data_IF_636731523742
#
_entry.id   IF_636731523742
#
_cell.length_a   1.000
_cell.length_b   1.000
_cell.length_c   1.000
_cell.angle_alpha   90.00
_cell.angle_beta   90.00
_cell.angle_gamma   90.00
#
_symmetry.space_group_name_H-M   'P 1'
#
loop_
_entity.id
_entity.type
_entity.pdbx_description
1 polymer ?
#
# COMPACT_ATOMS: atom_id res chain seq x y z
N UNK A 1 -76.32 -14.40 -9.96
CA UNK A 1 -75.37 -13.73 -9.71
C UNK A 1 -74.24 -14.67 -9.81
N UNK A 2 -73.41 -14.65 -10.25
CA UNK A 2 -72.21 -15.42 -10.63
C UNK A 2 -70.55 -14.21 -10.61
N UNK A 3 -69.94 -14.12 -9.23
CA UNK A 3 -68.92 -13.44 -8.79
C UNK A 3 -68.27 -14.13 -9.41
N UNK A 4 -67.23 -12.99 -11.17
CA UNK A 4 -65.63 -13.46 -11.20
C UNK A 4 -65.17 -12.66 -10.34
N UNK A 5 -63.60 -13.64 -9.85
CA UNK A 5 -62.67 -12.95 -9.10
C UNK A 5 -61.33 -13.42 -10.11
N UNK A 6 -61.35 -11.67 -10.45
CA UNK A 6 -60.04 -11.16 -11.16
C UNK A 6 -58.64 -11.43 -10.57
N UNK A 7 -57.62 -12.64 -10.33
CA UNK A 7 -56.65 -12.72 -9.81
C UNK A 7 -55.45 -11.83 -10.63
N UNK A 8 -54.83 -10.82 -10.04
CA UNK A 8 -53.48 -10.28 -10.92
C UNK A 8 -52.55 -10.53 -10.54
N UNK A 9 -51.96 -11.11 -10.93
CA UNK A 9 -50.21 -11.54 -10.82
C UNK A 9 -49.06 -10.84 -10.83
N UNK A 10 -49.25 -10.03 -10.31
CA UNK A 10 -47.65 -9.17 -9.98
C UNK A 10 -46.01 -9.82 -10.60
N UNK A 11 -46.06 -9.99 -11.98
CA UNK A 11 -44.65 -10.21 -12.12
C UNK A 11 -43.61 -9.64 -11.79
N UNK A 12 -42.78 -9.77 -10.47
CA UNK A 12 -41.67 -9.46 -10.24
C UNK A 12 -39.98 -9.39 -11.05
N UNK A 13 -40.19 -8.45 -11.57
CA UNK A 13 -39.02 -9.06 -12.63
C UNK A 13 -37.87 -8.07 -11.49
N UNK A 14 -36.73 -9.25 -10.91
CA UNK A 14 -35.83 -8.99 -10.38
C UNK A 14 -34.74 -8.69 -11.29
N UNK A 15 -33.96 -7.70 -11.84
CA UNK A 15 -33.19 -7.52 -12.72
C UNK A 15 -32.17 -7.27 -11.71
N UNK A 16 -31.01 -8.45 -11.65
CA UNK A 16 -29.64 -8.53 -11.52
C UNK A 16 -29.17 -7.41 -12.33
N UNK A 17 -28.46 -6.14 -12.01
CA UNK A 17 -27.40 -5.52 -12.49
C UNK A 17 -26.09 -5.92 -12.26
N UNK A 18 -25.67 -7.40 -12.51
CA UNK A 18 -24.38 -7.33 -12.71
C UNK A 18 -23.80 -6.25 -13.30
N UNK A 19 -23.15 -4.97 -12.72
CA UNK A 19 -21.99 -4.27 -12.93
C UNK A 19 -21.12 -4.81 -12.49
N UNK A 20 -20.48 -5.61 -13.47
CA UNK A 20 -18.95 -5.61 -13.58
C UNK A 20 -18.48 -4.44 -14.06
N UNK A 21 -17.70 -3.52 -13.04
CA UNK A 21 -17.08 -2.75 -13.36
C UNK A 21 -15.32 -2.88 -14.22
N UNK A 22 -15.55 -3.02 -15.62
CA UNK A 22 -14.18 -3.53 -16.27
C UNK A 22 -13.23 -1.78 -15.83
N UNK A 23 -12.19 -2.83 -14.87
CA UNK A 23 -10.73 -2.03 -14.28
C UNK A 23 -10.40 -1.45 -15.89
N UNK A 24 -11.28 -0.32 -16.43
CA UNK A 24 -10.39 0.75 -17.26
C UNK A 24 -8.82 1.01 -16.79
N UNK A 25 -7.92 0.45 -16.92
CA UNK A 25 -6.41 0.94 -16.69
C UNK A 25 -6.37 2.35 -18.04
N UNK A 26 -6.92 3.85 -16.98
CA UNK A 26 -6.39 4.75 -18.21
C UNK A 26 -4.99 4.83 -18.57
N UNK A 27 -5.14 4.95 -20.06
CA UNK A 27 -3.57 4.93 -21.08
C UNK A 27 -2.48 6.18 -20.13
N UNK A 28 -3.09 6.76 -19.66
CA UNK A 28 -2.21 7.72 -18.60
C UNK A 28 -1.56 7.63 -17.36
N UNK A 29 -2.18 6.74 -16.93
CA UNK A 29 -1.74 6.26 -15.72
C UNK A 29 -0.53 5.03 -16.08
N UNK A 30 0.08 4.52 -17.20
CA UNK A 30 1.44 4.08 -17.68
C UNK A 30 2.83 4.68 -17.57
N UNK A 31 2.40 6.09 -17.22
CA UNK A 31 3.23 7.26 -17.27
C UNK A 31 3.78 7.14 -15.60
N UNK A 32 3.54 6.28 -14.63
CA UNK A 32 3.75 5.80 -13.49
C UNK A 32 3.72 4.94 -12.60
N UNK A 33 3.91 4.17 -14.26
CA UNK A 33 4.49 2.21 -14.01
C UNK A 33 5.93 2.18 -14.20
N UNK A 34 6.44 1.55 -13.34
CA UNK A 34 8.14 0.94 -13.59
C UNK A 34 8.15 -0.13 -14.26
N UNK A 35 9.27 0.10 -15.42
CA UNK A 35 9.60 -1.48 -15.88
C UNK A 35 11.13 -1.82 -15.91
N UNK A 36 10.86 -2.97 -15.58
CA UNK A 36 12.76 -3.71 -15.03
C UNK A 36 12.92 -4.51 -16.69
N UNK A 37 13.04 -4.01 -17.46
CA UNK A 37 13.60 -5.19 -18.85
C UNK A 37 14.19 -6.42 -18.57
N UNK A 38 15.15 -6.60 -17.79
CA UNK A 38 15.53 -7.52 -17.68
C UNK A 38 15.00 -8.80 -16.23
N UNK A 39 14.36 -8.14 -15.92
CA UNK A 39 13.55 -9.27 -14.57
C UNK A 39 12.08 -10.57 -15.75
N UNK A 40 11.97 -11.47 -14.97
CA UNK A 40 10.90 -12.06 -15.27
C UNK A 40 9.75 -11.54 -15.73
N UNK A 41 8.97 -11.14 -14.49
CA UNK A 41 8.10 -10.40 -14.57
C UNK A 41 8.79 -8.58 -14.85
N UNK A 42 8.44 -7.80 -16.01
CA UNK A 42 9.52 -6.60 -16.43
C UNK A 42 8.64 -5.69 -15.55
N UNK A 43 7.03 -5.87 -15.20
CA UNK A 43 5.92 -4.96 -14.89
C UNK A 43 5.77 -5.53 -13.44
N UNK A 44 6.23 -5.85 -12.66
CA UNK A 44 5.95 -6.48 -11.51
C UNK A 44 4.60 -6.56 -11.05
N UNK A 45 3.99 -6.51 -9.94
CA UNK A 45 2.72 -6.37 -9.56
C UNK A 45 1.74 -5.80 -9.26
N UNK A 46 0.84 -4.78 -10.10
CA UNK A 46 -0.06 -3.68 -9.39
C UNK A 46 -0.52 -4.22 -8.19
N UNK A 47 -0.38 -3.90 -7.34
CA UNK A 47 -1.25 -4.41 -6.23
C UNK A 47 -2.51 -3.20 -5.77
N UNK A 48 -2.38 -1.95 -5.72
CA UNK A 48 -3.35 -0.83 -6.01
C UNK A 48 -3.10 -0.09 -6.76
N UNK A 49 -4.26 0.65 -7.31
CA UNK A 49 -4.17 1.72 -8.50
C UNK A 49 -5.32 2.41 -7.61
N UNK A 50 -5.47 3.87 -7.52
CA UNK A 50 -6.59 5.02 -7.41
C UNK A 50 -6.14 6.72 -8.13
N UNK A 51 -6.90 7.20 -8.20
CA UNK A 51 -6.88 8.73 -8.27
C UNK A 51 -5.39 9.43 -7.80
N UNK A 52 -4.62 8.69 -6.68
CA UNK A 52 -3.84 9.21 -5.95
C UNK A 52 -2.57 8.76 -6.22
N UNK A 53 -2.54 7.47 -5.86
CA UNK A 53 -1.51 6.35 -6.34
C UNK A 53 -1.70 5.37 -6.81
N UNK A 54 -0.12 4.54 -7.36
CA UNK A 54 -0.34 3.69 -7.94
C UNK A 54 0.66 2.38 -6.89
N UNK A 55 0.73 1.55 -6.98
CA UNK A 55 1.47 0.66 -5.65
C UNK A 55 1.72 -0.41 -6.48
N UNK A 56 2.94 -0.80 -6.80
CA UNK A 56 3.94 -1.59 -7.50
C UNK A 56 4.65 -2.84 -6.87
N UNK A 57 4.25 -3.83 -6.79
CA UNK A 57 4.97 -5.07 -5.84
C UNK A 57 6.49 -5.22 -7.04
N UNK A 58 7.62 -5.35 -6.61
CA UNK A 58 8.75 -6.06 -7.36
C UNK A 58 9.51 -7.32 -6.77
N UNK A 59 9.39 -8.23 -6.85
CA UNK A 59 10.50 -9.13 -6.60
C UNK A 59 11.68 -9.45 -7.40
N UNK A 60 13.09 -9.14 -6.74
CA UNK A 60 14.39 -9.06 -7.43
C UNK A 60 15.15 -10.59 -6.57
N UNK A 61 15.00 -11.36 -7.36
CA UNK A 61 15.92 -12.74 -6.87
C UNK A 61 17.63 -12.39 -6.59
N UNK A 62 18.19 -13.42 -6.35
CA UNK A 62 19.63 -13.15 -6.14
C UNK A 62 20.70 -13.32 -7.23
N UNK A 63 21.58 -12.28 -7.26
CA UNK A 63 21.86 -12.15 -8.34
C UNK A 63 21.43 -10.98 -9.93
N UNK A 64 19.79 -11.29 -9.63
CA UNK A 64 19.25 -10.19 -10.58
C UNK A 64 19.50 -8.36 -10.61
N UNK A 65 19.43 -8.42 -11.67
CA UNK A 65 19.74 -6.89 -11.94
C UNK A 65 18.42 -6.49 -12.87
N UNK A 66 17.84 -5.46 -12.41
CA UNK A 66 16.77 -5.31 -12.64
C UNK A 66 17.03 -4.51 -14.61
N UNK A 67 17.96 -4.41 -15.09
CA UNK A 67 18.21 -3.51 -16.33
C UNK A 67 18.16 -1.69 -16.02
N UNK A 68 18.69 -1.53 -17.19
CA UNK A 68 18.48 0.40 -17.39
C UNK A 68 16.73 0.28 -17.39
N UNK A 69 16.30 1.28 -16.69
CA UNK A 69 14.91 1.61 -15.97
C UNK A 69 14.90 3.12 -15.57
N UNK A 70 13.37 3.91 -15.67
CA UNK A 70 13.49 5.26 -15.26
C UNK A 70 12.60 5.13 -14.17
N UNK A 71 12.91 5.90 -13.43
CA UNK A 71 11.35 6.16 -12.26
C UNK A 71 11.08 7.70 -12.58
N UNK A 72 9.78 7.67 -12.31
CA UNK A 72 8.63 9.20 -12.73
C UNK A 72 9.17 9.89 -11.37
N UNK A 73 9.72 9.44 -10.32
CA UNK A 73 9.95 9.90 -9.31
C UNK A 73 8.44 9.79 -8.31
N UNK A 74 8.43 11.32 -7.19
CA UNK A 74 7.48 11.21 -6.48
C UNK A 74 6.91 9.72 -5.90
N UNK A 75 7.97 8.98 -5.35
CA UNK A 75 8.67 7.75 -5.15
C UNK A 75 8.59 7.39 -3.87
N UNK A 76 7.65 6.55 -3.04
CA UNK A 76 8.46 6.17 -1.86
C UNK A 76 8.85 4.44 -2.24
N UNK A 77 9.93 3.57 -2.15
CA UNK A 77 10.03 2.26 -2.02
C UNK A 77 10.08 1.95 -0.55
N UNK A 78 9.03 0.71 -0.53
CA UNK A 78 8.84 -0.09 0.96
C UNK A 78 9.16 -1.42 1.03
N UNK A 79 10.59 -1.98 1.46
CA UNK A 79 10.73 -3.62 1.21
C UNK A 79 10.39 -4.11 2.59
N UNK A 80 9.44 -4.99 1.68
CA UNK A 80 8.63 -5.91 2.63
C UNK A 80 9.50 -7.03 2.72
N UNK A 81 10.54 -7.56 1.96
CA UNK A 81 11.87 -8.33 2.55
C UNK A 81 12.66 -7.73 2.15
N UNK A 82 13.71 -7.12 3.12
CA UNK A 82 15.02 -6.34 2.10
C UNK A 82 16.42 -7.36 2.16
N UNK A 83 17.66 -6.62 1.65
CA UNK A 83 18.61 -7.57 1.17
C UNK A 83 19.75 -6.66 0.79
N UNK A 84 20.70 -7.32 0.17
CA UNK A 84 21.75 -6.57 -0.68
C UNK A 84 21.65 -5.89 -1.68
N UNK A 85 22.08 -4.62 -2.32
CA UNK A 85 21.67 -4.03 -3.26
C UNK A 85 22.99 -3.59 -3.52
N UNK A 86 23.69 -3.28 -5.30
CA UNK A 86 24.32 -2.82 -5.78
C UNK A 86 23.25 -1.98 -7.01
N UNK A 87 23.90 -0.80 -7.39
CA UNK A 87 23.28 0.27 -8.16
C UNK A 87 24.66 0.90 -9.28
N UNK A 88 23.98 1.25 -10.42
CA UNK A 88 24.78 2.04 -11.56
C UNK A 88 23.75 2.67 -11.88
N UNK A 89 24.63 3.83 -12.12
CA UNK A 89 24.74 4.88 -13.13
C UNK A 89 25.38 5.25 -14.16
N UNK A 90 24.84 5.01 -15.73
CA UNK A 90 25.71 4.98 -16.77
C UNK A 90 26.98 4.33 -16.71
N UNK A 91 25.98 3.47 -16.66
CA UNK A 91 27.33 1.94 -16.32
C UNK A 91 28.33 1.94 -15.32
N UNK A 92 28.40 2.87 -14.43
CA UNK A 92 29.56 3.00 -13.44
C UNK A 92 28.59 2.80 -11.93
N UNK A 93 29.05 2.15 -10.95
CA UNK A 93 29.21 1.81 -9.67
C UNK A 93 28.79 2.94 -9.23
N UNK A 94 27.22 3.30 -8.33
CA UNK A 94 26.91 4.43 -7.81
C UNK A 94 27.27 4.13 -6.34
N UNK A 95 26.65 2.61 -5.84
CA UNK A 95 26.97 2.29 -4.46
C UNK A 95 27.09 0.40 -4.68
N UNK A 96 27.40 -0.02 -3.89
CA UNK A 96 27.84 -1.57 -3.63
C UNK A 96 27.36 -2.25 -2.29
N UNK A 97 26.49 -3.06 -2.53
CA UNK A 97 26.61 -4.18 -1.27
C UNK A 97 26.08 -3.72 -0.05
N UNK A 98 24.89 -2.41 -0.32
CA UNK A 98 24.31 -1.87 0.62
C UNK A 98 23.05 -2.70 0.91
N UNK A 99 23.03 -2.79 2.52
CA UNK A 99 22.03 -3.94 2.97
C UNK A 99 20.76 -2.58 3.73
N UNK A 100 19.48 -3.31 2.93
CA UNK A 100 17.85 -3.09 3.71
C UNK A 100 17.57 -3.96 4.50
N UNK A 101 17.17 -3.30 5.61
CA UNK A 101 16.10 -4.68 6.82
C UNK A 101 14.42 -4.64 6.14
N UNK A 102 14.12 -5.44 6.56
CA UNK A 102 12.39 -5.75 6.57
C UNK A 102 11.73 -4.47 7.09
N UNK A 103 11.14 -3.64 6.48
CA UNK A 103 10.21 -2.50 6.42
C UNK A 103 11.29 -1.34 6.27
N UNK A 104 12.42 -1.55 5.40
CA UNK A 104 12.86 -0.17 4.99
C UNK A 104 12.66 0.97 4.29
N UNK A 105 12.42 1.97 4.02
CA UNK A 105 11.90 2.95 3.62
C UNK A 105 12.83 3.79 2.71
N UNK A 106 12.32 4.36 1.56
CA UNK A 106 13.14 5.46 1.09
C UNK A 106 12.19 6.14 0.08
N UNK A 107 12.67 7.66 0.06
CA UNK A 107 12.38 8.27 -1.00
C UNK A 107 13.42 8.09 -2.50
N UNK A 108 12.41 8.36 -3.74
CA UNK A 108 13.10 7.92 -4.76
C UNK A 108 12.71 9.51 -5.76
N UNK A 109 13.40 9.88 -6.25
CA UNK A 109 13.47 10.99 -7.06
C UNK A 109 12.97 10.91 -8.45
N UNK A 110 13.10 11.83 -9.51
CA UNK A 110 12.67 11.19 -11.05
C UNK A 110 14.12 10.33 -11.38
N UNK A 111 14.61 9.72 -11.78
CA UNK A 111 15.11 9.10 -12.75
C UNK A 111 15.39 8.78 -14.08
N UNK A 112 16.04 9.42 -15.36
CA UNK A 112 15.39 9.72 -16.16
C UNK A 112 16.34 8.24 -16.60
N UNK A 113 15.64 7.60 -17.92
CA UNK A 113 16.16 6.45 -18.68
C UNK A 113 17.50 6.72 -19.12
N UNK A 114 17.82 8.14 -19.67
CA UNK A 114 18.97 8.51 -20.20
C UNK A 114 19.75 8.49 -19.12
N UNK A 115 19.67 8.53 -17.82
CA UNK A 115 20.62 8.13 -17.13
C UNK A 115 21.41 7.04 -16.88
N UNK A 116 21.01 6.26 -17.58
CA UNK A 116 21.31 4.37 -17.16
C UNK A 116 21.36 3.77 -15.83
N UNK A 117 20.67 3.85 -14.95
CA UNK A 117 20.30 3.58 -13.74
C UNK A 117 19.80 2.46 -13.79
N UNK A 118 20.79 1.62 -13.40
CA UNK A 118 20.56 0.30 -13.22
C UNK A 118 20.69 -0.38 -11.65
N UNK A 119 19.38 -0.99 -10.82
CA UNK A 119 19.75 -1.19 -9.96
C UNK A 119 19.93 -3.29 -9.95
N UNK A 120 20.85 -3.96 -8.75
CA UNK A 120 20.53 -5.33 -8.84
C UNK A 120 20.96 -6.29 -7.49
N UNK A 121 20.09 -7.20 -6.71
CA UNK A 121 19.99 -8.09 -5.86
C UNK A 121 21.41 -8.69 -5.70
N UNK A 122 22.71 -8.14 -4.98
CA UNK A 122 23.70 -8.54 -5.13
C UNK A 122 24.10 -9.87 -3.60
N UNK A 123 22.56 -10.14 -3.10
CA UNK A 123 22.81 -10.63 -1.94
C UNK A 123 22.21 -12.00 -1.77
N UNK A 124 22.14 -12.99 -1.47
CA UNK A 124 21.92 -14.50 -1.16
C UNK A 124 20.53 -14.89 -1.25
N UNK A 125 19.49 -14.07 -0.82
CA UNK A 125 18.07 -13.64 -0.59
C UNK A 125 17.35 -13.28 -1.28
N UNK A 126 16.35 -13.26 -2.22
CA UNK A 126 15.43 -12.21 -2.66
C UNK A 126 15.17 -11.11 -1.85
N UNK A 127 14.87 -10.10 -2.56
CA UNK A 127 14.70 -8.88 -2.28
C UNK A 127 13.02 -8.80 -2.90
N UNK A 128 12.40 -8.04 -2.00
CA UNK A 128 10.71 -8.20 -2.10
C UNK A 128 10.35 -6.66 -1.57
N UNK A 129 9.96 -5.40 -2.49
CA UNK A 129 9.61 -4.43 -2.39
C UNK A 129 8.15 -3.72 -3.03
N UNK A 130 7.63 -2.73 -2.69
CA UNK A 130 6.70 -2.38 -3.48
C UNK A 130 7.21 -0.71 -2.67
N UNK A 131 6.84 -0.44 -4.46
CA UNK A 131 6.58 1.30 -4.77
C UNK A 131 5.00 1.80 -4.60
N UNK A 132 5.45 3.29 -4.02
CA UNK A 132 3.89 3.71 -3.90
C UNK A 132 4.45 5.14 -4.89
N UNK A 133 3.38 5.07 -5.92
CA UNK A 133 4.24 6.21 -7.10
C UNK A 133 2.85 7.42 -7.05
N UNK A 134 3.42 8.47 -6.44
CA UNK A 134 2.25 9.45 -6.51
C UNK A 134 1.97 10.15 -7.28
N UNK A 135 0.53 10.17 -8.18
CA UNK A 135 0.26 10.54 -9.52
C UNK A 135 -0.22 11.95 -9.56
N UNK A 136 0.13 12.69 -8.85
CA UNK A 136 -0.10 14.10 -8.72
C UNK A 136 0.79 14.75 -8.15
N UNK A 137 1.22 15.67 -9.02
CA UNK A 137 2.61 16.54 -8.30
C UNK A 137 1.69 17.83 -7.16
N UNK A 138 1.10 17.79 -6.50
CA UNK A 138 -0.11 18.84 -5.84
C UNK A 138 0.40 17.94 -4.49
N UNK A 139 0.69 18.67 -3.61
CA UNK A 139 0.19 18.19 -1.91
C UNK A 139 -1.58 17.94 -2.10
N UNK A 140 -1.71 16.78 -1.28
CA UNK A 140 -2.85 16.28 -1.29
C UNK A 140 -3.49 16.69 0.23
N UNK A 141 -4.28 17.87 0.26
CA UNK A 141 -4.82 18.40 1.72
C UNK A 141 -5.63 17.10 2.64
N UNK A 142 -5.38 16.46 3.39
CA UNK A 142 -5.67 15.38 4.82
C UNK A 142 -7.28 15.56 4.68
N UNK A 143 -8.35 14.43 4.93
CA UNK A 143 -9.35 15.03 5.12
C UNK A 143 -9.94 15.17 6.30
N UNK A 144 -9.29 14.73 7.06
CA UNK A 144 -9.04 15.09 8.63
C UNK A 144 -7.65 15.57 9.47
N UNK A 145 -7.97 16.53 10.17
CA UNK A 145 -7.23 17.18 10.86
C UNK A 145 -6.05 16.51 11.44
N UNK A 146 -6.23 15.25 11.70
CA UNK A 146 -4.38 14.31 12.64
C UNK A 146 -4.08 13.92 11.83
N UNK A 147 -2.71 14.85 11.70
CA UNK A 147 -1.24 14.65 11.10
C UNK A 147 -0.09 14.60 11.75
N UNK A 148 1.00 13.56 11.68
CA UNK A 148 1.00 12.36 11.92
C UNK A 148 -0.13 11.43 12.36
N UNK A 149 -0.22 10.24 12.17
CA UNK A 149 -1.04 9.45 12.44
C UNK A 149 -0.96 8.87 14.15
N UNK A 150 -1.56 8.89 15.18
CA UNK A 150 -2.08 8.77 16.74
C UNK A 150 -2.30 7.57 16.82
N UNK A 151 -1.46 6.90 17.73
CA UNK A 151 -2.12 5.73 18.53
C UNK A 151 -2.47 5.95 19.72
N UNK A 152 -2.99 5.90 20.44
CA UNK A 152 -3.22 5.92 22.09
C UNK A 152 -2.33 4.93 23.11
N UNK A 153 -2.45 3.92 22.48
CA UNK A 153 -2.03 2.67 23.00
C UNK A 153 -0.64 2.05 22.76
N UNK A 154 -0.36 2.36 21.30
CA UNK A 154 1.12 1.97 20.88
C UNK A 154 1.60 3.31 19.81
N UNK A 155 2.94 3.40 20.03
CA UNK A 155 3.79 3.98 19.43
C UNK A 155 3.85 4.25 17.91
N UNK A 156 3.70 5.04 17.70
CA UNK A 156 4.17 4.90 15.96
C UNK A 156 5.80 5.42 16.16
N UNK A 157 6.05 4.66 14.65
CA UNK A 157 7.90 5.23 14.86
C UNK A 157 7.45 6.27 12.92
N UNK A 158 8.26 7.27 13.19
CA UNK A 158 8.64 7.99 12.14
C UNK A 158 9.41 7.46 11.49
N UNK A 159 9.30 7.18 10.18
CA UNK A 159 10.24 6.69 9.26
C UNK A 159 11.00 7.60 8.55
N UNK A 160 9.73 8.56 7.53
CA UNK A 160 9.98 9.48 6.88
C UNK A 160 9.16 10.92 6.44
N UNK A 161 9.66 11.84 6.25
CA UNK A 161 8.64 13.02 6.04
C UNK A 161 9.22 13.90 5.35
N UNK A 162 8.32 14.42 4.25
CA UNK A 162 8.51 15.41 3.52
C UNK A 162 6.98 15.98 3.28
N UNK A 163 7.27 17.20 2.53
CA UNK A 163 6.12 18.50 1.97
C UNK A 163 5.58 17.63 1.31
N UNK A 164 5.10 15.72 0.68
CA UNK A 164 4.31 15.41 -0.22
C UNK A 164 3.60 14.17 1.06
N UNK A 165 4.50 13.70 1.51
CA UNK A 165 3.71 12.56 2.55
C UNK A 165 4.55 12.32 4.04
N UNK A 166 3.55 11.65 5.10
CA UNK A 166 4.79 10.93 6.24
C UNK A 166 4.44 9.74 6.20
N UNK A 167 5.61 9.16 6.70
CA UNK A 167 5.85 7.84 6.82
C UNK A 167 5.91 7.26 7.98
N UNK A 168 5.24 6.39 8.65
CA UNK A 168 5.22 5.54 10.04
C UNK A 168 5.24 3.91 10.11
N UNK A 169 6.09 3.40 11.06
CA UNK A 169 5.19 2.05 11.20
C UNK A 169 5.55 1.99 12.81
N UNK A 170 4.44 0.86 12.28
CA UNK A 170 3.79 0.36 13.84
C UNK A 170 4.24 -0.76 14.35
N UNK A 171 4.42 -1.74 15.26
CA UNK A 171 4.27 -3.13 15.24
C UNK A 171 2.87 -3.24 16.22
N UNK A 172 2.21 -4.35 16.72
CA UNK A 172 0.94 -4.78 17.02
C UNK A 172 1.29 -5.85 17.67
N UNK A 173 1.64 -6.01 19.03
CA UNK A 173 1.50 -7.44 19.64
C UNK A 173 0.43 -8.19 20.27
N UNK A 174 0.79 -9.19 20.13
CA UNK A 174 -0.70 -10.37 19.80
C UNK A 174 -1.70 -10.00 21.58
N UNK A 175 -2.92 -9.63 20.96
CA UNK A 175 -3.84 -9.05 21.85
C UNK A 175 -3.49 -7.89 22.29
N UNK A 176 -2.91 -7.04 21.42
CA UNK A 176 -2.74 -5.32 22.06
C UNK A 176 -3.69 -4.85 21.09
N UNK A 177 -4.08 -3.54 21.35
CA UNK A 177 -5.24 -2.82 20.71
C UNK A 177 -4.53 -1.41 20.56
N UNK A 178 -4.85 -0.31 19.50
CA UNK A 178 -4.35 0.56 19.11
C UNK A 178 -5.12 1.77 20.45
N UNK A 179 -5.85 1.67 20.51
CA UNK A 179 -6.75 2.58 21.31
C UNK A 179 -7.95 3.32 20.25
N UNK A 180 -8.77 4.06 20.77
CA UNK A 180 -9.71 5.20 19.89
C UNK A 180 -9.08 5.77 19.09
N UNK A 181 -8.76 5.97 17.80
CA UNK A 181 -7.93 7.16 16.75
C UNK A 181 -8.91 7.66 15.76
N UNK A 182 -7.99 8.38 15.13
CA UNK A 182 -8.96 8.51 13.97
C UNK A 182 -8.15 8.70 12.79
N UNK A 183 -8.23 8.76 11.67
CA UNK A 183 -7.36 8.61 10.00
C UNK A 183 -7.86 9.64 9.57
N UNK A 184 -6.71 10.30 9.14
CA UNK A 184 -6.74 11.66 8.39
C UNK A 184 -7.42 11.47 6.67
N UNK A 185 -7.27 10.21 6.55
CA UNK A 185 -7.66 9.83 5.05
C UNK A 185 -6.59 9.85 4.18
N UNK A 186 -6.36 10.04 2.99
CA UNK A 186 -5.18 9.91 1.99
C UNK A 186 -4.38 8.95 2.90
N UNK A 187 -4.59 7.50 3.12
CA UNK A 187 -3.43 6.93 3.21
C UNK A 187 -3.19 5.60 2.77
N UNK A 188 -2.11 4.83 2.19
CA UNK A 188 -1.69 3.57 2.11
C UNK A 188 -1.28 2.86 2.88
N UNK A 189 -1.96 1.78 3.86
CA UNK A 189 -1.29 0.88 4.67
C UNK A 189 -0.40 -0.41 4.26
N UNK A 190 0.60 -0.31 4.17
CA UNK A 190 1.15 -1.70 3.62
C UNK A 190 2.35 -2.44 5.05
N UNK A 191 1.62 -3.82 5.06
CA UNK A 191 1.71 -5.14 6.33
C UNK A 191 3.63 -5.52 5.35
N UNK A 192 4.43 -4.95 6.42
CA UNK A 192 5.45 -5.85 6.43
C UNK A 192 5.90 -7.03 7.00
N UNK A 193 4.51 -7.18 8.08
CA UNK A 193 4.30 -8.96 8.48
C UNK A 193 3.04 -8.72 8.38
N UNK A 194 1.95 -10.04 8.32
CA UNK A 194 0.39 -9.62 8.27
C UNK A 194 0.22 -10.66 9.73
N UNK A 195 -0.69 -10.91 9.60
CA UNK A 195 -1.32 -10.97 11.32
C UNK A 195 -2.67 -11.26 11.60
N UNK A 196 -3.42 -11.55 11.77
CA UNK A 196 -5.15 -11.67 12.12
C UNK A 196 -5.10 -10.57 13.02
N UNK A 197 -6.33 -9.51 12.93
CA UNK A 197 -7.00 -8.54 12.91
C UNK A 197 -8.09 -8.31 13.19
N UNK A 198 -8.84 -7.46 14.42
CA UNK A 198 -10.11 -7.20 14.09
C UNK A 198 -10.28 -5.89 14.65
N UNK A 199 -11.45 -5.30 14.19
CA UNK A 199 -11.82 -3.84 14.34
C UNK A 199 -13.12 -3.66 15.18
N UNK A 200 -13.46 -2.51 16.35
CA UNK A 200 -14.26 -2.04 17.14
C UNK A 200 -14.89 -0.87 16.89
N UNK A 201 -15.86 -0.57 16.68
CA UNK A 201 -16.80 0.92 16.80
C UNK A 201 -17.74 1.32 18.04
N UNK A 202 -17.10 2.03 18.65
CA UNK A 202 -17.91 2.43 20.02
C UNK A 202 -17.58 1.31 20.85
N UNK A 203 -16.57 0.45 21.09
CA UNK A 203 -16.14 -0.60 21.71
C UNK A 203 -17.14 -1.93 21.39
N UNK A 204 -17.94 -2.28 20.06
CA UNK A 204 -18.79 -3.08 19.50
C UNK A 204 -17.81 -3.70 18.45
N UNK A 205 -17.61 -4.97 18.39
CA UNK A 205 -16.72 -5.52 17.45
C UNK A 205 -17.77 -5.29 15.89
N UNK A 206 -17.05 -4.57 15.27
CA UNK A 206 -17.17 -4.06 13.60
C UNK A 206 -17.09 -4.85 12.48
N UNK A 207 -15.99 -5.79 12.82
CA UNK A 207 -15.05 -6.82 11.36
C UNK A 207 -14.89 -7.83 12.25
N UNK A 208 -15.20 -9.10 12.29
CA UNK A 208 -14.98 -10.01 12.62
C UNK A 208 -13.27 -10.23 12.13
N UNK A 209 -12.53 -11.09 12.67
CA UNK A 209 -11.03 -11.51 12.75
C UNK A 209 -11.07 -11.32 10.59
N UNK A 210 -9.48 -10.52 10.95
CA UNK A 210 -8.91 -10.65 8.75
C UNK A 210 -8.09 -10.88 9.53
N UNK A 211 -7.25 -12.06 8.24
CA UNK A 211 -5.84 -12.26 8.20
C UNK A 211 -5.11 -11.49 7.18
N UNK A 212 -3.73 -10.78 7.27
CA UNK A 212 -3.55 -10.37 6.04
C UNK A 212 -1.74 -11.21 6.06
N UNK A 213 -1.51 -11.32 5.01
CA UNK A 213 0.23 -11.20 4.80
C UNK A 213 1.12 -10.33 4.57
N UNK A 214 2.24 -10.96 4.37
CA UNK A 214 3.29 -9.65 4.56
C UNK A 214 3.21 -9.51 2.25
N UNK A 215 3.05 -8.21 2.49
CA UNK A 215 2.86 -7.82 1.10
C UNK A 215 1.18 -7.46 0.72
N UNK A 216 0.61 -7.57 1.93
CA UNK A 216 -1.02 -6.93 1.85
C UNK A 216 -1.22 -5.47 1.94
N UNK A 217 -1.48 -4.52 1.40
CA UNK A 217 -2.05 -3.15 0.94
C UNK A 217 -3.37 -3.05 0.86
N UNK A 218 -3.38 -1.64 1.45
CA UNK A 218 -4.85 -1.24 1.00
C UNK A 218 -4.99 0.73 0.99
N UNK A 219 -6.18 0.96 1.18
CA UNK A 219 -6.27 2.36 1.24
C UNK A 219 -7.31 2.70 2.28
N UNK A 220 -6.85 4.19 3.09
CA UNK A 220 -8.06 4.02 4.08
C UNK A 220 -8.25 5.64 3.80
N UNK A 221 -10.22 5.72 3.98
CA UNK A 221 -10.09 6.82 3.92
C UNK A 221 -10.35 7.60 5.46
N UNK A 222 -10.76 8.92 5.25
CA UNK A 222 -10.78 9.55 6.77
C UNK A 222 -11.85 8.89 7.61
N UNK A 223 -11.31 8.66 8.84
CA UNK A 223 -12.20 7.95 10.04
C UNK A 223 -12.22 9.33 10.98
N UNK A 224 -13.13 9.76 11.38
CA UNK A 224 -13.41 10.86 12.17
C UNK A 224 -13.57 10.14 13.73
N UNK A 225 -13.01 10.85 14.52
CA UNK A 225 -12.69 10.47 16.06
C UNK A 225 -14.02 9.31 17.02
N UNK A 226 -15.02 10.68 16.60
CA UNK A 226 -16.35 10.35 16.90
C UNK A 226 -16.76 8.85 16.55
N UNK A 227 -16.52 7.88 15.51
CA UNK A 227 -16.82 7.00 15.02
C UNK A 227 -16.14 5.46 15.94
N UNK A 228 -15.05 6.42 16.99
CA UNK A 228 -14.61 5.66 18.04
C UNK A 228 -14.24 4.19 17.22
N UNK A 229 -13.70 4.42 16.21
CA UNK A 229 -12.24 3.22 15.77
C UNK A 229 -11.67 2.85 16.23
N UNK A 230 -11.31 1.63 16.66
CA UNK A 230 -10.11 1.06 16.62
C UNK A 230 -9.84 -0.37 16.59
N UNK A 231 -8.30 -0.72 15.99
CA UNK A 231 -8.02 -1.83 15.47
C UNK A 231 -7.32 -2.38 16.75
N UNK A 232 -7.05 -3.99 16.73
CA UNK A 232 -6.46 -4.66 17.31
C UNK A 232 -5.92 -6.00 16.84
N UNK A 233 -4.68 -6.88 17.19
CA UNK A 233 -4.13 -7.69 16.97
C UNK A 233 -4.63 -8.74 17.55
N UNK A 234 -5.54 -9.85 17.42
CA UNK A 234 -6.58 -11.12 17.82
C UNK A 234 -5.25 -12.15 17.20
N UNK A 235 -4.82 -12.12 16.63
CA UNK A 235 -3.83 -13.22 16.65
C UNK A 235 -2.79 -13.99 17.35
N UNK A 236 -2.12 -14.57 16.73
CA UNK A 236 -0.70 -14.88 17.66
C UNK A 236 0.88 -15.03 17.06
N UNK A 237 0.97 -13.86 16.23
CA UNK A 237 2.16 -12.92 15.61
C UNK A 237 1.82 -12.06 15.57
N UNK A 238 3.49 -11.47 15.47
CA UNK A 238 3.17 -9.51 15.76
C UNK A 238 2.83 -9.29 14.50
N UNK A 239 1.60 -8.30 14.20
CA UNK A 239 1.30 -7.46 13.00
C UNK A 239 2.24 -6.24 12.79
N UNK A 240 3.34 -6.13 11.71
CA UNK A 240 4.09 -4.99 11.57
C UNK A 240 3.48 -4.40 10.19
N UNK A 241 3.37 -3.15 10.45
CA UNK A 241 2.70 -2.05 9.61
C UNK A 241 3.47 -0.88 9.31
N UNK A 242 3.10 -0.71 7.90
CA UNK A 242 3.28 1.11 7.77
C UNK A 242 2.35 1.53 7.01
N UNK A 243 2.08 3.02 7.29
CA UNK A 243 1.27 3.75 6.94
C UNK A 243 2.12 4.90 6.17
N UNK A 244 1.46 5.01 4.95
CA UNK A 244 1.88 6.14 4.43
C UNK A 244 0.70 7.21 3.57
N UNK A 245 0.69 8.06 4.98
CA UNK A 245 -0.13 9.67 5.03
C UNK A 245 0.61 10.37 4.04
N UNK A 246 -0.78 10.69 2.79
CA UNK A 246 -0.55 11.47 1.31
C UNK A 246 -0.92 13.35 2.28
N UNK A 247 -0.23 14.01 2.30
CA UNK A 247 -0.48 15.61 2.54
C UNK A 247 -1.09 16.59 1.34
#
# INVERSE_FOLDING_TARGET
MTFLLLSIAAACTNSTQDTAASEQVLETDKQFLLTYPNLENPGGEILLENEHVVLQRLVVGPGEWEGIHSHPGNQIYVHIKGGEWSGRIGGKSEYSGEVDEDGAVGWMDAIPLSAGHDSGNTGDTPIDLIYVTLKDDAPIAPEVEHVPQIYPNIPLELLLENDRLIVQRVQIEPGQWEGIHSHPGNQVYIHIKGGTWSERRGGVQSLNSTTTMAGSVGWMDAVDLSVAHESGNTGNTTIDLIWVTLK
#
